data_IF_971868464528
#
_entry.id   IF_971868464528
#
_cell.length_a   1.000
_cell.length_b   1.000
_cell.length_c   1.000
_cell.angle_alpha   90.00
_cell.angle_beta   90.00
_cell.angle_gamma   90.00
#
_symmetry.space_group_name_H-M   'P 1'
#
loop_
_entity.id
_entity.type
_entity.pdbx_description
1 polymer ?
#
# COMPACT_ATOMS: atom_id res chain seq x y z
N UNK A 1 8.89 8.99 1.82
CA UNK A 1 9.52 10.01 0.97
C UNK A 1 10.52 9.58 -0.28
N UNK A 2 9.84 8.45 -1.69
CA UNK A 2 10.33 8.01 -2.66
C UNK A 2 9.50 8.22 -4.12
N UNK A 3 8.60 9.21 -3.89
CA UNK A 3 7.92 9.52 -5.56
C UNK A 3 7.71 10.89 -5.86
N UNK A 4 8.50 11.88 -5.79
CA UNK A 4 8.64 12.94 -6.02
C UNK A 4 9.58 13.16 -7.27
N UNK A 5 9.87 12.32 -7.49
CA UNK A 5 10.60 12.61 -9.02
C UNK A 5 10.27 12.01 -10.41
N UNK A 6 8.90 11.02 -9.93
CA UNK A 6 8.62 10.01 -11.04
C UNK A 6 7.71 11.32 -12.12
N UNK A 7 7.29 12.48 -11.72
CA UNK A 7 6.70 13.43 -13.14
C UNK A 7 7.33 13.88 -14.05
N UNK A 8 9.01 13.98 -13.49
CA UNK A 8 9.70 14.41 -14.76
C UNK A 8 9.91 13.69 -16.10
N UNK A 9 10.07 12.04 -15.34
CA UNK A 9 10.32 11.11 -16.35
C UNK A 9 9.46 10.57 -17.77
N UNK A 10 8.06 10.91 -16.67
CA UNK A 10 6.53 10.80 -17.60
C UNK A 10 6.91 12.37 -18.01
N UNK A 11 7.15 13.35 -18.16
CA UNK A 11 6.89 14.35 -19.75
C UNK A 11 8.06 13.77 -20.21
N UNK A 12 9.77 13.30 -20.23
CA UNK A 12 10.34 13.27 -20.84
C UNK A 12 9.62 12.01 -22.28
N UNK A 13 9.41 11.34 -21.60
CA UNK A 13 8.88 10.57 -22.89
C UNK A 13 7.11 10.66 -23.58
N UNK A 14 6.96 11.85 -22.89
CA UNK A 14 5.64 12.32 -23.58
C UNK A 14 6.39 13.38 -24.62
N UNK A 15 7.17 13.78 -24.52
CA UNK A 15 8.47 14.74 -25.01
C UNK A 15 8.81 14.10 -26.20
N UNK A 16 9.52 12.52 -26.24
CA UNK A 16 9.39 11.91 -27.29
C UNK A 16 9.16 11.34 -28.42
N UNK A 17 7.84 10.84 -27.75
CA UNK A 17 6.61 10.65 -28.79
C UNK A 17 6.44 12.00 -29.35
N UNK A 18 5.81 12.86 -29.08
CA UNK A 18 5.84 14.26 -29.77
C UNK A 18 6.36 14.62 -30.55
N UNK A 19 8.30 13.75 -30.34
CA UNK A 19 9.52 14.78 -31.38
C UNK A 19 9.66 13.73 -32.88
N UNK A 20 9.09 12.33 -32.19
CA UNK A 20 8.63 11.28 -32.99
C UNK A 20 7.52 11.44 -34.61
N UNK A 21 6.72 11.46 -33.62
CA UNK A 21 5.26 12.04 -34.24
C UNK A 21 5.80 13.25 -35.52
N UNK A 22 6.20 14.58 -34.76
CA UNK A 22 6.28 15.00 -35.66
C UNK A 22 7.82 15.12 -36.60
N UNK A 23 8.51 14.40 -36.25
CA UNK A 23 9.30 14.12 -37.31
C UNK A 23 8.70 13.42 -38.61
N UNK A 24 7.58 12.35 -38.53
CA UNK A 24 7.18 11.44 -39.43
C UNK A 24 6.22 12.74 -40.18
N UNK A 25 5.62 13.44 -39.21
CA UNK A 25 4.85 14.51 -40.48
C UNK A 25 5.69 15.33 -41.09
N UNK A 26 7.19 15.76 -40.83
CA UNK A 26 7.88 16.94 -41.51
C UNK A 26 8.65 15.50 -42.88
N UNK A 27 8.86 14.40 -42.69
CA UNK A 27 9.16 13.93 -43.55
C UNK A 27 8.06 13.84 -45.08
N UNK A 28 6.66 14.09 -44.71
CA UNK A 28 5.86 14.12 -45.40
C UNK A 28 5.75 15.40 -45.86
N UNK A 29 6.29 16.19 -45.48
CA UNK A 29 6.38 17.87 -46.47
C UNK A 29 7.27 18.07 -47.27
N UNK A 30 8.46 17.22 -46.94
CA UNK A 30 9.38 17.59 -48.11
C UNK A 30 9.15 17.90 -49.94
N UNK A 31 9.45 18.80 -50.76
CA UNK A 31 8.91 18.96 -51.43
C UNK A 31 9.22 17.93 -52.94
N UNK A 32 9.96 16.88 -52.70
CA UNK A 32 9.54 15.52 -53.65
C UNK A 32 8.81 14.44 -53.35
N UNK A 33 7.93 14.66 -52.09
CA UNK A 33 6.90 13.74 -51.75
C UNK A 33 5.39 14.20 -52.18
N UNK A 34 4.89 14.98 -52.57
CA UNK A 34 3.84 15.52 -53.15
C UNK A 34 3.07 14.23 -54.14
N UNK A 35 3.76 13.11 -54.36
CA UNK A 35 3.26 12.24 -54.88
C UNK A 35 3.11 10.93 -53.68
N UNK A 36 3.67 10.84 -52.64
CA UNK A 36 3.74 9.39 -51.80
C UNK A 36 2.00 9.50 -51.39
N UNK A 37 1.28 9.10 -51.73
CA UNK A 37 -0.49 7.78 -52.15
C UNK A 37 -0.72 8.61 -50.22
N UNK A 38 -1.98 9.05 -50.17
CA UNK A 38 -2.70 9.15 -49.25
C UNK A 38 -2.78 8.01 -48.53
N UNK A 39 -2.44 6.72 -48.48
CA UNK A 39 -3.35 5.53 -47.73
C UNK A 39 -2.09 5.18 -46.68
N UNK A 40 -0.57 6.21 -46.92
CA UNK A 40 0.48 5.73 -46.46
C UNK A 40 0.35 6.63 -45.02
N UNK A 41 0.09 7.74 -45.07
CA UNK A 41 -0.18 8.60 -44.62
C UNK A 41 -1.25 7.98 -43.40
N UNK A 42 -2.46 7.79 -43.59
CA UNK A 42 -3.29 7.28 -43.15
C UNK A 42 -3.47 5.95 -42.32
N UNK A 43 -2.46 4.90 -42.95
CA UNK A 43 -1.96 3.94 -42.48
C UNK A 43 -0.91 4.70 -40.84
N UNK A 44 -0.03 5.44 -41.26
CA UNK A 44 0.86 6.02 -39.98
C UNK A 44 -0.23 6.43 -38.76
N UNK A 45 -0.91 7.26 -39.27
CA UNK A 45 -1.61 7.80 -38.45
C UNK A 45 -2.97 7.38 -37.74
N UNK A 46 -3.15 6.00 -38.19
CA UNK A 46 -4.14 5.55 -37.37
C UNK A 46 -3.24 4.36 -36.74
N UNK A 47 -2.05 4.04 -37.21
CA UNK A 47 -1.00 3.34 -35.70
C UNK A 47 -0.52 3.41 -35.25
N UNK A 48 -0.62 5.55 -34.96
CA UNK A 48 -0.25 6.51 -34.14
C UNK A 48 -1.21 6.65 -33.13
N UNK A 49 -2.52 6.66 -33.63
CA UNK A 49 -3.90 6.69 -32.74
C UNK A 49 -3.98 5.48 -31.93
N UNK A 50 -3.58 3.97 -32.84
CA UNK A 50 -3.89 2.92 -31.35
C UNK A 50 -2.49 3.12 -30.12
N UNK A 51 -1.37 3.12 -31.09
CA UNK A 51 -0.60 3.00 -30.13
C UNK A 51 -0.69 4.57 -29.07
N UNK A 52 -1.19 5.62 -29.11
CA UNK A 52 -1.91 6.67 -28.12
C UNK A 52 -2.92 6.40 -27.01
N UNK A 53 -3.99 5.55 -27.79
CA UNK A 53 -5.04 4.83 -27.09
C UNK A 53 -4.34 3.66 -26.43
N UNK A 54 -3.31 2.93 -26.97
CA UNK A 54 -3.08 1.48 -25.65
C UNK A 54 -1.75 2.56 -24.30
N UNK A 55 -1.56 3.48 -25.12
CA UNK A 55 -0.81 4.02 -23.47
C UNK A 55 -1.54 5.06 -22.93
N UNK A 56 -2.83 5.37 -23.37
CA UNK A 56 -3.47 6.07 -21.88
C UNK A 56 -4.31 4.91 -21.60
N UNK A 57 -4.89 3.88 -21.74
CA UNK A 57 -5.09 2.47 -21.42
C UNK A 57 -3.91 2.15 -20.10
N UNK A 58 -3.15 2.09 -20.59
CA UNK A 58 -1.90 1.29 -19.79
C UNK A 58 -1.32 2.44 -18.51
N UNK A 59 -1.67 3.29 -18.81
CA UNK A 59 -1.13 4.79 -17.84
C UNK A 59 -2.56 4.94 -16.57
N UNK A 60 -4.13 4.42 -17.32
CA UNK A 60 -5.12 4.91 -16.04
C UNK A 60 -4.65 3.48 -15.14
N UNK A 61 -4.02 2.18 -16.16
CA UNK A 61 -4.04 1.10 -14.92
C UNK A 61 -3.10 1.22 -14.61
N UNK A 62 -1.53 1.46 -14.66
CA UNK A 62 -0.82 2.01 -13.78
C UNK A 62 -0.83 3.06 -12.57
N UNK A 63 -1.85 3.89 -13.20
CA UNK A 63 -2.57 5.20 -11.71
C UNK A 63 -2.98 4.48 -11.01
N UNK A 64 -4.17 3.38 -11.38
CA UNK A 64 -5.19 2.57 -10.26
C UNK A 64 -4.07 1.69 -9.35
N UNK A 65 -3.26 0.79 -10.06
CA UNK A 65 -2.19 0.04 -9.38
C UNK A 65 -1.86 1.28 -8.30
N UNK A 66 -1.49 2.31 -8.76
CA UNK A 66 -0.27 3.09 -7.79
C UNK A 66 -1.37 3.79 -6.44
N UNK A 67 -2.15 4.15 -7.02
CA UNK A 67 -3.51 4.02 -6.05
C UNK A 67 -3.32 2.99 -4.91
N UNK A 68 -3.52 1.70 -5.24
CA UNK A 68 -4.13 0.49 -4.85
C UNK A 68 -2.57 0.10 -3.86
N UNK A 69 -1.74 0.45 -3.93
CA UNK A 69 -0.32 0.26 -3.12
C UNK A 69 -0.16 1.73 -2.50
N UNK A 70 -0.39 2.96 -3.27
CA UNK A 70 -0.53 3.54 -1.60
C UNK A 70 -1.52 3.63 -0.45
N UNK A 71 -2.87 3.02 -1.17
CA UNK A 71 -3.62 3.29 -0.03
C UNK A 71 -2.89 1.58 0.93
N UNK A 72 -2.43 1.02 0.31
CA UNK A 72 -2.36 -0.61 1.27
C UNK A 72 -0.95 -0.58 1.91
N UNK A 73 -0.18 0.20 1.37
CA UNK A 73 0.61 1.10 2.34
C UNK A 73 0.08 2.11 3.56
N UNK A 74 -0.21 2.95 3.14
CA UNK A 74 -1.16 3.99 4.30
C UNK A 74 -1.85 3.16 5.40
N UNK A 75 -2.52 2.06 4.82
CA UNK A 75 -3.13 0.99 5.81
C UNK A 75 -2.35 -0.02 6.55
N UNK A 76 -1.20 -0.49 6.03
CA UNK A 76 -0.41 -1.33 6.40
C UNK A 76 0.74 -0.16 7.70
N UNK A 77 0.86 1.29 7.41
CA UNK A 77 1.14 1.75 8.62
C UNK A 77 0.21 2.03 9.11
N UNK A 78 -1.17 2.34 9.63
CA UNK A 78 -1.66 2.55 10.26
C UNK A 78 -2.09 1.39 11.58
N UNK A 79 -2.11 0.18 10.94
CA UNK A 79 -2.31 -0.90 11.64
C UNK A 79 -0.80 -1.37 12.01
N UNK A 80 -0.24 -1.18 11.78
CA UNK A 80 1.73 -1.19 12.81
C UNK A 80 1.48 -0.16 13.22
N UNK A 81 1.04 0.78 13.94
CA UNK A 81 1.04 1.83 14.74
C UNK A 81 -0.16 1.30 15.65
N UNK A 82 -1.34 1.10 15.32
CA UNK A 82 -2.12 0.11 16.14
C UNK A 82 -2.17 -0.98 17.19
N UNK A 83 -1.02 -1.96 16.43
CA UNK A 83 -0.60 -3.35 16.78
C UNK A 83 0.45 -2.56 17.91
N UNK A 84 1.51 -1.80 17.73
CA UNK A 84 2.18 -1.38 18.69
C UNK A 84 1.49 -0.30 19.96
N UNK A 85 0.08 0.10 19.71
CA UNK A 85 -0.38 0.32 20.66
C UNK A 85 -1.15 -0.24 21.53
N UNK A 86 -1.85 -1.04 20.82
CA UNK A 86 -2.75 -2.21 21.50
C UNK A 86 -1.70 -3.15 22.24
N UNK A 87 -0.56 -3.73 21.63
CA UNK A 87 0.58 -4.58 22.67
C UNK A 87 0.95 -3.51 23.72
N UNK A 88 1.01 -2.66 23.74
CA UNK A 88 1.44 -1.68 25.28
C UNK A 88 0.41 -1.35 25.80
N UNK A 89 -0.85 -1.53 25.65
CA UNK A 89 -2.39 -1.54 26.22
C UNK A 89 -1.97 -2.89 26.90
N UNK A 90 -2.13 -4.12 26.05
CA UNK A 90 -2.27 -5.55 26.55
C UNK A 90 -0.97 -5.51 27.75
N UNK A 91 0.44 -5.31 27.79
CA UNK A 91 1.55 -5.49 28.65
C UNK A 91 0.91 -4.85 29.79
N UNK A 92 -0.24 -2.94 29.95
CA UNK A 92 0.00 -2.58 31.01
C UNK A 92 -1.32 -3.10 31.75
N UNK A 93 -2.33 -4.02 30.97
CA UNK A 93 -3.54 -4.80 31.43
C UNK A 93 -3.27 -5.87 32.36
N UNK A 94 -1.74 -6.55 31.30
CA UNK A 94 -1.36 -7.43 32.21
C UNK A 94 -0.56 -7.55 33.55
N UNK A 95 -0.38 -6.28 33.70
CA UNK A 95 0.36 -6.20 34.51
C UNK A 95 -0.43 -5.44 35.90
N UNK A 96 -1.61 -5.04 35.36
CA UNK A 96 -3.01 -4.22 36.34
C UNK A 96 -3.47 -5.73 36.87
N UNK A 97 -3.62 -7.08 36.10
CA UNK A 97 -4.10 -8.15 36.34
C UNK A 97 -3.25 -8.85 37.69
N UNK A 98 -1.61 -8.71 37.33
CA UNK A 98 -0.88 -9.72 37.94
C UNK A 98 -0.93 -8.72 39.63
N UNK A 99 -0.89 -7.54 39.56
CA UNK A 99 -1.13 -7.04 40.84
C UNK A 99 -2.33 -7.17 41.20
N UNK A 100 -3.76 -7.29 40.62
CA UNK A 100 -4.89 -6.93 41.41
C UNK A 100 -4.94 -8.81 42.15
N UNK A 101 -4.61 -10.07 41.30
CA UNK A 101 -4.45 -11.23 41.50
C UNK A 101 -3.76 -11.15 42.79
N UNK A 102 -2.46 -10.69 43.15
CA UNK A 102 -1.36 -10.93 43.89
C UNK A 102 -2.35 -10.30 45.58
N UNK A 103 -3.03 -9.14 45.27
CA UNK A 103 -3.50 -8.40 46.14
C UNK A 103 -4.49 -9.32 46.81
N UNK A 104 -5.61 -9.88 46.12
CA UNK A 104 -6.85 -10.69 45.80
C UNK A 104 -5.92 -11.60 46.65
N UNK A 105 -4.96 -12.75 46.61
CA UNK A 105 -4.15 -13.60 47.02
C UNK A 105 -3.34 -13.48 48.31
N UNK A 106 -3.18 -12.27 48.67
CA UNK A 106 -2.87 -11.82 49.68
C UNK A 106 -3.98 -11.85 50.80
N UNK A 107 -5.00 -11.30 50.38
CA UNK A 107 -6.38 -10.88 50.87
C UNK A 107 -7.40 -12.45 51.26
N UNK A 108 -7.13 -13.61 50.55
CA UNK A 108 -7.80 -14.82 50.79
C UNK A 108 -6.73 -15.64 51.46
N UNK A 109 -5.07 -15.47 51.84
CA UNK A 109 -4.54 -16.13 52.71
C UNK A 109 -5.01 -15.43 54.08
N UNK A 110 -4.98 -14.34 54.00
CA UNK A 110 -5.54 -13.68 55.27
C UNK A 110 -7.03 -14.01 55.97
N UNK A 111 -7.65 -14.02 55.04
CA UNK A 111 -9.17 -14.75 55.45
C UNK A 111 -9.07 -16.41 55.71
N UNK A 112 -8.57 -17.13 55.17
CA UNK A 112 -7.92 -18.67 55.64
C UNK A 112 -7.16 -18.66 56.94
N UNK A 113 -6.58 -17.70 57.34
CA UNK A 113 -5.64 -17.68 58.40
C UNK A 113 -6.51 -17.03 59.85
N UNK A 114 -7.45 -16.16 59.30
CA UNK A 114 -8.28 -15.75 60.35
C UNK A 114 -9.60 -16.52 60.78
N UNK A 115 -9.87 -17.95 59.59
CA UNK A 115 -10.81 -18.45 59.90
C UNK A 115 -10.42 -19.44 60.92
N UNK A 116 -11.50 -19.78 62.65
CA UNK A 116 -12.86 -19.97 62.51
C UNK A 116 -13.50 -19.23 63.75
N UNK A 117 -12.42 -18.44 64.57
CA UNK A 117 -12.45 -18.30 65.88
C UNK A 117 -12.50 -16.96 65.96
N UNK A 118 -11.59 -16.60 64.86
CA UNK A 118 -11.51 -14.84 65.08
C UNK A 118 -11.99 -13.47 65.34
N UNK A 119 -13.09 -13.82 64.29
CA UNK A 119 -13.95 -12.51 64.47
C UNK A 119 -15.10 -12.52 65.55
N UNK A 120 -15.26 -13.84 65.92
CA UNK A 120 -16.23 -13.44 67.82
C UNK A 120 -15.69 -13.33 68.37
N UNK A 121 -13.87 -13.86 68.84
CA UNK A 121 -13.23 -13.37 69.52
C UNK A 121 -13.04 -11.91 69.46
N UNK A 122 -12.54 -10.89 68.51
CA UNK A 122 -12.31 -9.88 68.11
C UNK A 122 -13.72 -8.94 68.43
N UNK A 123 -14.93 -9.29 68.08
CA UNK A 123 -16.37 -8.69 68.36
C UNK A 123 -16.22 -8.88 70.07
N UNK A 124 -15.86 -10.11 70.53
CA UNK A 124 -16.24 -10.18 72.10
C UNK A 124 -15.55 -9.61 72.95
N UNK A 125 -14.14 -9.07 72.07
CA UNK A 125 -13.07 -8.25 73.43
C UNK A 125 -13.16 -6.80 72.78
N UNK A 126 -14.40 -6.64 72.62
CA UNK A 126 -14.79 -4.97 72.44
C UNK A 126 -14.66 -4.82 73.70
N UNK A 127 -14.21 -3.45 74.13
CA UNK A 127 -14.78 -3.09 75.57
C UNK A 127 -15.77 -1.90 75.66
N UNK A 128 -16.03 -1.49 74.72
CA UNK A 128 -17.32 -0.72 74.84
C UNK A 128 -18.01 -0.57 73.41
N UNK A 129 -19.56 -0.16 73.84
CA UNK A 129 -20.65 -0.23 72.32
C UNK A 129 -19.84 0.29 70.85
N UNK A 130 -19.70 1.12 71.62
CA UNK A 130 -18.88 2.33 70.01
C UNK A 130 -17.77 2.04 69.46
N UNK A 131 -16.84 0.90 70.36
CA UNK A 131 -15.66 -0.22 69.61
C UNK A 131 -16.37 -1.19 69.17
N UNK A 132 -17.18 -1.91 69.27
CA UNK A 132 -18.07 -3.06 68.83
C UNK A 132 -18.46 -2.40 67.60
N UNK A 133 -19.25 -1.03 67.62
CA UNK A 133 -20.16 -0.59 66.03
C UNK A 133 -18.73 -0.68 64.95
N UNK A 134 -17.70 -0.21 65.86
CA UNK A 134 -17.00 0.40 64.51
C UNK A 134 -16.03 -0.46 64.16
N UNK A 135 -15.74 -1.62 64.86
CA UNK A 135 -15.18 -2.98 64.55
C UNK A 135 -16.16 -4.15 63.40
N UNK A 136 -17.62 -3.76 63.59
CA UNK A 136 -18.73 -4.25 62.60
C UNK A 136 -18.25 -3.25 61.54
N UNK A 137 -18.54 -1.82 61.39
CA UNK A 137 -18.30 -0.86 60.32
C UNK A 137 -16.94 -1.67 59.46
N UNK A 138 -15.88 -1.72 60.15
CA UNK A 138 -14.61 -2.20 59.39
C UNK A 138 -14.39 -3.24 58.82
N UNK A 139 -15.31 -4.25 59.67
CA UNK A 139 -15.29 -5.93 58.99
C UNK A 139 -16.40 -5.38 57.72
N UNK A 140 -17.64 -4.77 57.69
CA UNK A 140 -18.34 -4.82 56.48
C UNK A 140 -17.85 -3.96 55.33
N UNK A 141 -16.85 -2.59 55.75
CA UNK A 141 -15.99 -2.25 54.76
C UNK A 141 -15.09 -2.97 54.48
N UNK A 142 -14.51 -4.20 54.67
CA UNK A 142 -13.26 -4.89 54.30
C UNK A 142 -14.37 -5.93 53.33
N UNK A 143 -15.16 -6.58 53.69
CA UNK A 143 -15.95 -6.99 52.68
C UNK A 143 -16.55 -6.71 51.67
N UNK A 144 -16.72 -5.40 51.34
CA UNK A 144 -17.10 -4.67 50.49
C UNK A 144 -15.71 -4.59 49.70
N UNK A 145 -14.73 -3.91 50.21
CA UNK A 145 -13.52 -4.19 49.77
C UNK A 145 -12.76 -5.05 48.91
N UNK A 146 -13.32 -6.31 49.64
CA UNK A 146 -12.82 -7.93 48.82
C UNK A 146 -14.04 -7.84 47.84
N UNK A 147 -15.26 -7.83 47.77
CA UNK A 147 -16.36 -7.51 46.82
C UNK A 147 -15.48 -7.20 45.24
N UNK A 148 -15.15 -5.46 45.54
CA UNK A 148 -15.08 -4.61 44.60
C UNK A 148 -13.10 -5.29 44.18
N UNK A 149 -12.62 -5.99 45.22
CA UNK A 149 -11.18 -6.58 44.53
C UNK A 149 -11.66 -7.67 43.44
N UNK A 150 -12.22 -8.34 44.01
CA UNK A 150 -12.24 -9.72 42.67
C UNK A 150 -13.43 -9.31 41.56
N UNK A 151 -14.01 -8.13 41.30
CA UNK A 151 -14.43 -7.21 40.43
C UNK A 151 -13.67 -6.56 39.67
N UNK A 152 -12.53 -6.36 40.31
CA UNK A 152 -11.48 -5.33 39.29
C UNK A 152 -10.87 -6.99 38.85
N UNK A 153 -10.20 -7.75 39.52
CA UNK A 153 -9.98 -8.62 38.96
C UNK A 153 -10.48 -9.99 38.01
N UNK A 154 -11.69 -9.19 37.88
CA UNK A 154 -12.62 -10.34 36.36
C UNK A 154 -12.25 -8.92 35.22
N UNK A 155 -12.69 -7.79 35.81
CA UNK A 155 -12.27 -6.37 34.39
C UNK A 155 -11.26 -6.34 34.17
N UNK A 156 -9.96 -6.78 34.84
CA UNK A 156 -9.04 -6.34 34.09
C UNK A 156 -8.45 -8.11 33.25
N UNK A 157 -8.92 -8.91 33.49
CA UNK A 157 -9.21 -10.31 32.86
C UNK A 157 -10.16 -10.32 31.92
N UNK A 158 -10.95 -9.54 31.56
CA UNK A 158 -11.85 -9.04 30.05
C UNK A 158 -11.00 -8.44 29.69
N UNK A 159 -10.66 -7.43 30.23
CA UNK A 159 -9.82 -6.27 29.47
C UNK A 159 -8.66 -7.01 29.18
N UNK A 160 -7.61 -8.00 29.33
CA UNK A 160 -6.33 -8.64 28.78
C UNK A 160 -7.22 -9.23 27.80
N UNK A 161 -8.34 -10.42 27.71
CA UNK A 161 -8.42 -11.45 26.52
C UNK A 161 -8.76 -10.04 25.52
N UNK A 162 -9.82 -9.32 25.71
CA UNK A 162 -9.69 -8.25 24.68
C UNK A 162 -8.85 -8.13 24.03
N UNK A 163 -8.23 -7.20 24.56
CA UNK A 163 -6.42 -7.00 24.09
C UNK A 163 -5.94 -7.30 23.19
N UNK A 164 -5.97 -9.27 23.66
CA UNK A 164 -5.31 -9.95 22.95
C UNK A 164 -5.84 -10.54 21.44
N UNK A 165 -7.25 -10.47 21.58
CA UNK A 165 -7.94 -10.83 20.45
C UNK A 165 -7.75 -9.41 19.40
N UNK A 166 -7.93 -8.11 19.98
CA UNK A 166 -8.01 -6.95 19.17
C UNK A 166 -6.25 -7.05 18.45
N UNK A 167 -5.47 -7.34 19.42
CA UNK A 167 -3.94 -7.76 18.40
C UNK A 167 -3.69 -8.37 17.65
N UNK A 168 -4.23 -10.05 17.87
CA UNK A 168 -4.36 -10.92 17.03
C UNK A 168 -5.51 -10.11 15.51
N UNK A 169 -6.44 -10.04 16.02
CA UNK A 169 -7.02 -9.31 14.59
C UNK A 169 -6.44 -8.51 13.99
N UNK A 170 -5.49 -7.41 14.68
CA UNK A 170 -4.64 -6.00 13.80
C UNK A 170 -3.60 -6.61 13.08
N UNK A 171 -2.40 -7.95 13.49
CA UNK A 171 -1.91 -8.92 13.33
C UNK A 171 -2.29 -9.13 11.94
N UNK A 172 -3.37 -9.62 11.65
CA UNK A 172 -4.24 -10.33 10.69
C UNK A 172 -4.15 -9.29 9.34
N UNK A 173 -5.17 -8.46 9.59
CA UNK A 173 -5.12 -7.74 9.00
C UNK A 173 -3.54 -6.60 8.33
N UNK A 174 -2.74 -6.73 9.51
CA UNK A 174 -1.56 -5.98 9.34
C UNK A 174 -0.70 -7.10 7.84
N UNK A 175 -0.94 -8.43 7.99
CA UNK A 175 -0.21 -9.39 6.94
C UNK A 175 -0.96 -8.80 5.60
N UNK A 176 -2.67 -8.96 5.54
CA UNK A 176 -3.64 -8.49 4.61
C UNK A 176 -2.93 -7.69 3.62
N UNK A 177 -2.87 -6.47 4.45
CA UNK A 177 -2.09 -5.09 4.14
C UNK A 177 -0.91 -5.19 3.26
N UNK A 178 0.13 -5.63 3.91
CA UNK A 178 1.30 -6.65 3.66
C UNK A 178 1.02 -6.85 2.19
N UNK A 179 0.61 -8.07 2.24
CA UNK A 179 0.31 -8.43 0.91
C UNK A 179 -0.56 -8.01 -0.24
N UNK A 180 -1.27 -7.02 -0.16
CA UNK A 180 -2.12 -5.85 -1.12
C UNK A 180 -0.94 -4.99 -1.67
N UNK A 181 0.04 -4.88 -1.02
CA UNK A 181 1.22 -3.58 -0.84
C UNK A 181 1.98 -4.32 -1.41
N UNK A 182 2.62 -5.52 -1.96
CA UNK A 182 3.14 -6.27 -2.61
C UNK A 182 2.96 -6.71 -4.00
N UNK A 183 1.46 -7.24 -3.80
CA UNK A 183 0.62 -7.90 -5.63
C UNK A 183 0.01 -6.00 -5.90
N UNK A 184 0.20 -4.57 -5.74
CA UNK A 184 0.13 -4.09 -5.86
C UNK A 184 1.14 -3.05 -6.45
N UNK A 185 2.32 -3.73 -6.06
CA UNK A 185 4.00 -2.95 -6.42
C UNK A 185 4.25 -3.90 -7.48
N UNK A 186 3.84 -5.27 -7.54
CA UNK A 186 4.06 -6.60 -8.68
C UNK A 186 3.11 -6.09 -10.07
N UNK A 187 1.83 -5.39 -9.77
CA UNK A 187 1.12 -5.12 -11.04
C UNK A 187 1.72 -3.72 -11.64
N UNK A 188 2.24 -2.85 -10.79
CA UNK A 188 3.33 -1.50 -11.01
C UNK A 188 4.02 -1.67 -12.12
N UNK A 189 5.08 -3.24 -10.95
CA UNK A 189 6.05 -3.22 -12.20
C UNK A 189 6.06 -3.80 -13.47
N UNK A 190 4.80 -4.66 -13.51
CA UNK A 190 4.98 -5.59 -14.87
C UNK A 190 4.31 -4.61 -15.72
N UNK A 191 3.39 -3.73 -15.30
CA UNK A 191 2.91 -2.31 -15.91
C UNK A 191 3.82 -1.33 -16.52
N UNK A 192 5.06 -0.81 -16.08
CA UNK A 192 5.86 -0.63 -16.54
C UNK A 192 7.06 -1.59 -17.52
N UNK A 193 6.92 -2.55 -17.40
CA UNK A 193 7.54 -3.28 -18.11
C UNK A 193 6.76 -3.53 -19.49
N UNK A 194 5.05 -3.72 -19.48
CA UNK A 194 4.63 -3.78 -20.50
C UNK A 194 4.86 -2.09 -21.43
N UNK A 195 4.90 -1.39 -20.80
CA UNK A 195 4.88 0.01 -21.62
C UNK A 195 6.06 0.09 -22.02
N UNK A 196 7.42 -0.06 -21.68
CA UNK A 196 8.67 -0.47 -21.93
C UNK A 196 8.82 -1.16 -23.24
N UNK A 197 7.99 -2.51 -23.21
CA UNK A 197 8.21 -3.42 -24.35
C UNK A 197 7.40 -2.62 -25.65
N UNK A 198 6.33 -1.64 -25.17
CA UNK A 198 5.72 -1.33 -26.25
C UNK A 198 6.24 -0.11 -27.11
N UNK A 199 6.90 0.77 -26.26
CA UNK A 199 7.75 1.57 -27.10
C UNK A 199 8.95 0.99 -27.84
N UNK A 200 9.69 0.16 -27.13
CA UNK A 200 10.80 -0.59 -27.83
C UNK A 200 10.32 -0.97 -29.12
N UNK A 201 9.05 -1.75 -28.98
CA UNK A 201 8.87 -2.16 -30.39
C UNK A 201 8.33 -1.41 -31.42
N UNK A 202 7.83 0.16 -30.83
CA UNK A 202 7.67 0.98 -31.83
C UNK A 202 8.55 1.74 -32.62
N UNK A 203 9.74 2.13 -31.77
CA UNK A 203 10.59 2.09 -32.23
C UNK A 203 12.15 1.60 -33.38
N UNK A 204 11.41 -0.01 -32.45
CA UNK A 204 11.97 -0.71 -33.64
C UNK A 204 11.48 -0.89 -35.17
N UNK A 205 10.42 -0.45 -35.59
CA UNK A 205 9.20 -0.76 -36.47
C UNK A 205 9.22 0.64 -36.94
N UNK A 206 9.50 2.02 -36.50
CA UNK A 206 10.14 3.55 -37.09
C UNK A 206 11.32 3.01 -37.58
N UNK A 207 12.42 2.52 -37.12
CA UNK A 207 13.45 2.60 -37.32
C UNK A 207 13.85 1.12 -38.89
N UNK A 208 12.65 0.60 -38.87
CA UNK A 208 12.66 -0.76 -39.90
C UNK A 208 12.17 0.74 -41.00
N UNK A 209 10.77 1.07 -41.15
CA UNK A 209 10.26 1.48 -41.64
C UNK A 209 11.02 2.92 -42.84
N UNK A 210 12.00 3.93 -41.81
CA UNK A 210 12.81 4.85 -41.83
C UNK A 210 13.92 3.96 -43.16
N UNK A 211 14.50 2.81 -42.39
CA UNK A 211 15.75 1.67 -43.63
C UNK A 211 15.07 1.70 -44.85
N UNK A 212 13.76 0.91 -44.73
CA UNK A 212 12.87 0.85 -46.29
C UNK A 212 12.65 2.17 -47.12
N UNK A 213 12.96 3.21 -46.54
CA UNK A 213 11.89 4.45 -46.82
C UNK A 213 13.55 4.84 -47.95
N UNK A 214 14.61 5.01 -46.99
CA UNK A 214 15.91 5.56 -47.36
C UNK A 214 16.17 4.18 -48.51
N UNK A 215 16.34 3.07 -48.29
CA UNK A 215 16.30 2.09 -49.84
C UNK A 215 15.74 2.75 -50.97
N UNK A 216 14.53 2.56 -50.92
CA UNK A 216 13.22 2.99 -52.09
C UNK A 216 13.96 4.49 -52.92
N UNK A 217 13.95 5.59 -51.79
CA UNK A 217 14.80 6.81 -52.21
C UNK A 217 15.90 6.35 -53.31
N UNK A 218 16.80 5.89 -52.64
CA UNK A 218 18.49 5.50 -53.50
C UNK A 218 17.67 4.39 -54.75
N UNK A 219 17.35 3.40 -54.60
CA UNK A 219 16.59 3.34 -56.08
C UNK A 219 15.69 4.18 -56.97
N UNK A 220 15.03 4.88 -56.58
CA UNK A 220 14.15 5.96 -57.57
C UNK A 220 15.32 7.15 -57.93
N UNK A 221 16.73 7.55 -57.25
CA UNK A 221 17.42 8.25 -57.61
C UNK A 221 18.90 7.08 -58.41
N UNK A 222 18.89 5.74 -58.39
CA UNK A 222 20.08 5.28 -59.38
C UNK A 222 18.71 5.60 -60.62
N UNK A 223 17.58 4.87 -60.83
CA UNK A 223 17.00 4.63 -61.81
C UNK A 223 16.75 6.41 -62.71
N UNK A 224 16.32 7.24 -62.14
CA UNK A 224 16.87 8.66 -62.23
C UNK A 224 17.74 9.05 -62.78
N UNK A 225 19.20 8.75 -62.36
CA UNK A 225 20.58 9.08 -62.92
C UNK A 225 20.49 7.91 -64.27
N UNK A 226 20.19 6.77 -64.24
CA UNK A 226 20.35 5.87 -65.43
C UNK A 226 19.26 6.01 -66.64
N UNK A 227 17.87 6.63 -66.35
CA UNK A 227 17.52 7.19 -67.79
C UNK A 227 18.00 8.67 -68.07
N UNK A 228 18.72 9.67 -66.91
CA UNK A 228 18.87 10.73 -67.62
C UNK A 228 20.32 10.33 -68.47
N UNK A 229 21.56 9.56 -68.10
CA UNK A 229 22.28 8.84 -68.95
C UNK A 229 22.09 8.38 -70.21
N UNK A 230 21.11 7.75 -70.41
CA UNK A 230 20.41 6.65 -71.91
C UNK A 230 19.80 8.30 -72.55
N UNK A 231 19.19 9.11 -72.08
CA UNK A 231 18.55 10.47 -72.74
C UNK A 231 19.73 10.91 -73.17
N UNK A 232 21.08 11.39 -72.57
CA UNK A 232 22.00 12.43 -72.74
C UNK A 232 22.99 11.47 -73.95
N UNK A 233 22.86 10.12 -73.96
CA UNK A 233 23.70 9.64 -75.03
C UNK A 233 22.96 8.76 -76.40
N UNK A 234 21.64 9.48 -76.45
CA UNK A 234 21.00 9.30 -77.91
C UNK A 234 21.65 10.58 -79.01
N UNK A 235 21.92 10.10 -80.03
CA UNK A 235 22.84 11.36 -80.79
C UNK A 235 21.46 11.94 -81.60
#
# INVERSE_FOLDING_TARGET
>A
MVFGDDHNDQMYHRRLVALVLLALLFVALLPGFAHATTPAIEKAKKEAQELLALLDQMNQELGAATEEYNYANQQLKDTQAAVKKTGRELKQAQTDLAFAQGALDVRLVGMYKAGKTDLLSVLLDATSFTELISRLDQFERLGRRDATLIDQVKAYRDQESERKAQLESQMEQQKVYAEQAEAARHKILDQVAKQNKALAGKEAQIAKLKKEEAARQAKLAAEARARKAFLASRP
#
